data_IF_696584117341
#
_entry.id   IF_696584117341
#
_cell.length_a   1.000
_cell.length_b   1.000
_cell.length_c   1.000
_cell.angle_alpha   90.00
_cell.angle_beta   90.00
_cell.angle_gamma   90.00
#
_symmetry.space_group_name_H-M   'P 1'
#
loop_
_entity.id
_entity.type
_entity.pdbx_description
1 polymer ?
#
# COMPACT_ATOMS: atom_id res chain seq x y z
N UNK A 1 0.21 9.83 48.18
CA UNK A 1 -0.21 8.60 48.94
C UNK A 1 -1.02 8.77 49.71
N UNK A 2 -2.04 8.62 49.75
CA UNK A 2 -3.25 9.19 51.12
C UNK A 2 -4.56 8.63 50.80
N UNK A 3 -5.15 7.93 49.55
CA UNK A 3 -6.52 7.29 49.78
C UNK A 3 -6.69 6.80 51.23
N UNK A 4 -8.30 6.56 51.06
CA UNK A 4 -8.84 6.54 52.64
C UNK A 4 -8.11 4.90 53.10
N UNK A 5 -8.49 3.79 52.06
CA UNK A 5 -7.56 2.79 52.34
C UNK A 5 -6.49 2.38 52.71
N UNK A 6 -5.54 2.64 52.32
CA UNK A 6 -4.41 2.99 52.18
C UNK A 6 -3.72 3.45 54.32
N UNK A 7 -4.54 5.11 54.63
CA UNK A 7 -4.93 5.84 55.81
C UNK A 7 -5.13 4.11 56.81
N UNK A 8 -6.11 3.58 56.49
CA UNK A 8 -6.99 2.28 57.00
C UNK A 8 -6.01 1.25 57.43
N UNK A 9 -5.65 0.88 56.90
CA UNK A 9 -4.41 -0.54 56.64
C UNK A 9 -3.28 0.04 57.00
N UNK A 10 -2.92 1.38 57.13
CA UNK A 10 -1.31 1.32 58.02
C UNK A 10 -1.82 1.65 59.44
N UNK A 11 -3.03 2.40 59.47
CA UNK A 11 -3.78 2.89 61.07
C UNK A 11 -3.34 1.25 61.48
N UNK A 12 -4.20 0.07 60.91
CA UNK A 12 -4.17 -1.55 61.28
C UNK A 12 -3.04 -1.75 61.80
N UNK A 13 -2.05 -1.94 61.02
CA UNK A 13 -0.86 -2.15 61.31
C UNK A 13 -0.04 -1.87 62.14
N UNK A 14 0.07 -0.43 62.53
CA UNK A 14 0.32 0.27 63.64
C UNK A 14 -0.07 0.07 65.02
N UNK A 15 -0.99 -0.76 65.03
CA UNK A 15 -1.81 -1.27 66.04
C UNK A 15 -0.95 -2.95 67.11
N UNK A 16 -0.28 -3.29 65.83
CA UNK A 16 0.42 -4.50 66.32
C UNK A 16 2.19 -3.98 67.57
N UNK A 17 1.99 -4.80 68.50
CA UNK A 17 3.55 -4.00 69.21
C UNK A 17 4.68 -4.29 68.51
N UNK A 18 5.12 -3.45 68.05
CA UNK A 18 6.57 -3.31 67.98
C UNK A 18 6.66 -2.51 65.96
N UNK A 19 5.59 -2.87 65.58
CA UNK A 19 5.44 -2.39 63.78
C UNK A 19 5.70 -0.91 63.95
N UNK A 20 7.10 -1.07 62.77
CA UNK A 20 7.27 0.51 61.90
C UNK A 20 5.80 1.35 60.95
N UNK A 21 5.58 2.60 60.89
CA UNK A 21 4.76 3.30 60.11
C UNK A 21 5.36 2.82 58.79
N UNK A 22 3.99 2.62 58.19
CA UNK A 22 4.96 2.78 56.79
C UNK A 22 4.81 3.64 56.16
N UNK A 23 6.31 3.89 55.53
CA UNK A 23 6.88 4.91 54.87
C UNK A 23 6.54 5.32 53.69
N UNK A 24 6.73 6.14 53.63
CA UNK A 24 5.99 6.70 52.06
C UNK A 24 6.30 6.11 50.78
N UNK A 25 7.40 5.19 50.72
CA UNK A 25 8.47 4.57 49.56
C UNK A 25 8.07 3.85 50.00
N UNK A 26 7.80 2.74 50.69
CA UNK A 26 7.70 0.82 51.27
C UNK A 26 6.78 0.33 49.77
N UNK A 27 6.21 0.88 49.28
CA UNK A 27 5.39 -0.08 48.40
C UNK A 27 6.38 0.44 46.77
N UNK A 28 7.10 1.25 46.64
CA UNK A 28 7.89 1.88 45.89
C UNK A 28 9.19 0.59 45.24
N UNK A 29 9.77 0.11 46.20
CA UNK A 29 10.81 -0.71 45.85
C UNK A 29 9.80 -2.31 45.24
N UNK A 30 8.51 -2.57 45.38
CA UNK A 30 8.01 -3.72 44.76
C UNK A 30 7.95 -2.87 43.52
N UNK A 31 7.28 -1.59 43.59
CA UNK A 31 7.10 -0.98 42.05
C UNK A 31 7.99 -1.20 41.25
N UNK A 32 9.40 -1.22 41.65
CA UNK A 32 10.55 -1.28 40.77
C UNK A 32 10.17 -2.43 40.03
N UNK A 33 10.36 -3.34 41.36
CA UNK A 33 10.62 -5.16 40.57
C UNK A 33 9.81 -5.25 39.55
N UNK A 34 8.64 -4.76 39.81
CA UNK A 34 7.45 -4.93 38.36
C UNK A 34 7.38 -4.03 37.55
N UNK A 35 8.10 -3.11 37.46
CA UNK A 35 8.85 -1.79 36.18
C UNK A 35 9.38 -2.91 35.47
N UNK A 36 10.74 -2.98 36.26
CA UNK A 36 11.55 -3.69 35.49
C UNK A 36 11.98 -5.57 34.57
N UNK A 37 10.72 -5.54 35.62
CA UNK A 37 9.72 -7.14 35.11
C UNK A 37 9.65 -6.50 33.45
N UNK A 38 8.40 -5.85 33.37
CA UNK A 38 7.53 -4.99 32.64
C UNK A 38 8.52 -4.46 31.32
N UNK A 39 9.77 -3.13 31.63
CA UNK A 39 10.42 -3.26 30.94
C UNK A 39 11.09 -3.70 30.06
N UNK A 40 11.84 -5.27 30.55
CA UNK A 40 12.12 -6.13 30.14
C UNK A 40 11.63 -7.04 28.77
N UNK A 41 10.19 -7.08 29.42
CA UNK A 41 9.26 -8.05 28.89
C UNK A 41 8.73 -7.07 27.25
N UNK A 42 8.44 -5.83 27.54
CA UNK A 42 8.52 -4.83 26.32
C UNK A 42 9.78 -4.60 25.76
N UNK A 43 10.85 -4.65 26.32
CA UNK A 43 11.78 -4.39 25.51
C UNK A 43 13.02 -5.47 24.67
N UNK A 44 12.86 -6.60 25.51
CA UNK A 44 13.19 -8.46 24.44
C UNK A 44 11.90 -9.41 24.12
N UNK A 45 10.99 -9.62 25.10
CA UNK A 45 9.75 -10.12 24.32
C UNK A 45 8.55 -9.46 23.18
N UNK A 46 8.09 -8.69 23.64
CA UNK A 46 7.00 -8.04 22.74
C UNK A 46 7.76 -7.69 20.92
N UNK A 47 9.05 -7.23 21.20
CA UNK A 47 9.40 -7.00 19.53
C UNK A 47 9.45 -8.67 19.20
N UNK A 48 9.50 -9.41 19.60
CA UNK A 48 9.50 -10.51 19.39
C UNK A 48 8.28 -11.38 19.15
N UNK A 49 7.02 -11.04 19.72
CA UNK A 49 5.90 -11.22 19.49
C UNK A 49 4.91 -10.33 18.38
N UNK A 50 5.53 -9.52 18.66
CA UNK A 50 4.63 -7.98 17.92
C UNK A 50 4.95 -8.39 16.23
N UNK A 51 4.53 -8.63 15.26
CA UNK A 51 5.10 -8.58 14.01
C UNK A 51 5.48 -7.20 13.33
N UNK A 52 6.41 -6.98 12.98
CA UNK A 52 6.88 -5.82 13.11
C UNK A 52 6.35 -5.06 11.72
N UNK A 53 5.40 -4.45 11.98
CA UNK A 53 4.98 -3.66 11.27
C UNK A 53 5.69 -2.17 11.57
N UNK A 54 6.96 -2.29 11.26
CA UNK A 54 7.42 -0.97 10.68
C UNK A 54 6.65 -0.01 9.95
N UNK A 55 5.40 0.39 10.39
CA UNK A 55 5.31 2.04 10.81
C UNK A 55 5.69 3.00 11.29
N UNK A 56 6.83 3.02 10.83
CA UNK A 56 7.91 4.09 11.39
C UNK A 56 6.96 5.71 10.35
N UNK A 57 6.67 6.27 12.14
CA UNK A 57 6.15 8.06 12.01
C UNK A 57 7.54 8.64 11.22
N UNK A 58 7.23 8.54 10.03
CA UNK A 58 7.78 9.52 8.93
C UNK A 58 7.21 9.84 7.89
N UNK A 59 5.71 9.73 7.78
CA UNK A 59 4.90 9.44 6.60
C UNK A 59 4.69 10.57 5.40
N UNK A 60 5.16 11.46 5.34
CA UNK A 60 5.63 12.21 4.74
C UNK A 60 6.59 12.26 3.68
N UNK A 61 8.08 11.46 3.76
CA UNK A 61 8.81 11.79 2.74
C UNK A 61 9.17 10.05 2.36
N UNK A 62 8.74 9.09 2.61
CA UNK A 62 7.98 7.38 1.94
C UNK A 62 7.02 7.86 0.63
N UNK A 63 6.63 9.09 0.66
CA UNK A 63 5.93 8.71 -0.53
C UNK A 63 6.51 8.76 -2.12
N UNK A 64 7.48 8.93 -2.24
CA UNK A 64 8.50 8.85 -3.33
C UNK A 64 8.46 7.75 -3.64
N UNK A 65 8.57 6.30 -2.87
CA UNK A 65 9.55 5.17 -3.81
C UNK A 65 8.32 4.12 -3.64
N UNK A 66 6.97 4.07 -3.28
CA UNK A 66 5.92 2.68 -3.67
C UNK A 66 5.68 2.58 -4.40
N UNK A 67 6.35 1.91 -5.15
CA UNK A 67 6.70 1.07 -6.84
C UNK A 67 5.43 1.02 -6.72
N UNK A 68 4.29 1.82 -8.12
CA UNK A 68 2.73 0.82 -8.37
C UNK A 68 3.25 -0.29 -8.95
N UNK A 69 2.04 -0.91 -9.25
CA UNK A 69 1.87 -2.47 -9.94
C UNK A 69 1.15 -2.36 -11.10
N UNK A 70 1.31 -2.16 -12.37
CA UNK A 70 0.55 -2.18 -13.37
C UNK A 70 0.96 -3.31 -14.35
N UNK A 71 0.12 -3.31 -15.36
CA UNK A 71 0.18 -4.80 -17.04
C UNK A 71 0.22 -3.38 -18.15
N UNK A 72 1.28 -4.44 -18.59
CA UNK A 72 1.55 -3.64 -19.76
C UNK A 72 1.97 -4.49 -21.01
N UNK A 73 1.07 -4.31 -21.94
CA UNK A 73 1.12 -5.35 -23.06
C UNK A 73 1.52 -4.71 -24.46
N UNK A 74 2.46 -6.31 -24.58
CA UNK A 74 3.91 -6.13 -25.38
C UNK A 74 3.15 -5.83 -27.05
N UNK A 75 3.31 -4.69 -27.95
CA UNK A 75 2.58 -4.41 -29.16
C UNK A 75 3.21 -4.83 -30.23
N UNK A 76 2.52 -5.45 -31.59
CA UNK A 76 3.65 -6.14 -32.53
C UNK A 76 4.98 -4.89 -33.10
N UNK A 77 4.69 -3.61 -32.83
CA UNK A 77 5.93 -2.83 -32.94
C UNK A 77 6.74 -2.59 -31.68
N UNK A 78 6.63 -3.42 -31.14
CA UNK A 78 7.45 -3.21 -29.60
C UNK A 78 8.84 -4.13 -29.93
N UNK A 79 9.89 -2.77 -29.73
CA UNK A 79 11.01 -3.29 -29.72
C UNK A 79 11.89 -4.80 -28.81
N UNK A 80 10.90 -5.18 -27.81
CA UNK A 80 10.70 -5.91 -27.06
C UNK A 80 10.69 -7.09 -27.37
N UNK A 81 9.93 -7.36 -28.88
CA UNK A 81 9.51 -8.65 -29.48
C UNK A 81 11.00 -9.76 -29.84
N UNK A 82 11.21 -10.56 -29.50
CA UNK A 82 11.55 -11.53 -29.37
C UNK A 82 13.14 -11.51 -28.59
N UNK A 83 13.00 -10.81 -28.15
CA UNK A 83 14.17 -9.97 -26.93
C UNK A 83 13.69 -10.55 -25.09
N UNK A 84 14.75 -10.64 -24.50
CA UNK A 84 14.42 -10.71 -22.69
C UNK A 84 14.41 -9.31 -22.41
N UNK A 85 14.05 -9.36 -20.94
CA UNK A 85 14.06 -8.08 -20.22
C UNK A 85 15.14 -7.66 -19.70
N UNK A 86 16.07 -8.89 -19.60
CA UNK A 86 17.79 -8.74 -19.12
C UNK A 86 18.61 -7.79 -20.56
N UNK A 87 18.06 -8.24 -22.02
CA UNK A 87 19.16 -8.21 -23.12
C UNK A 87 18.48 -6.29 -23.11
N UNK A 88 17.18 -6.04 -23.20
CA UNK A 88 16.59 -4.73 -23.00
C UNK A 88 16.91 -3.86 -22.03
N UNK A 89 17.35 -4.43 -20.77
CA UNK A 89 17.73 -3.98 -19.35
C UNK A 89 16.69 -2.87 -18.71
N UNK A 90 15.28 -3.60 -18.59
CA UNK A 90 14.12 -2.99 -18.56
C UNK A 90 14.36 -2.39 -17.17
N UNK A 91 14.83 -3.32 -16.35
CA UNK A 91 14.96 -2.95 -14.98
C UNK A 91 16.02 -1.07 -14.81
N UNK A 92 17.46 -1.70 -15.17
CA UNK A 92 17.78 -0.71 -15.36
C UNK A 92 17.81 0.35 -16.09
N UNK A 93 17.28 0.31 -17.19
CA UNK A 93 17.08 1.83 -18.45
C UNK A 93 16.10 2.44 -17.67
N UNK A 94 14.56 1.64 -17.24
CA UNK A 94 13.43 2.71 -16.99
C UNK A 94 13.11 2.19 -15.46
N UNK A 95 13.93 1.98 -14.67
CA UNK A 95 13.29 1.53 -13.56
C UNK A 95 12.02 1.06 -12.77
N UNK A 96 11.83 -0.19 -14.02
CA UNK A 96 11.11 -1.03 -14.09
C UNK A 96 10.90 -2.55 -13.79
N UNK A 97 10.53 -2.75 -12.64
CA UNK A 97 10.96 -4.25 -12.25
C UNK A 97 9.34 -4.95 -12.85
N UNK A 98 9.91 -5.88 -14.01
CA UNK A 98 9.12 -6.67 -14.49
C UNK A 98 8.76 -8.20 -13.43
N UNK A 99 7.54 -8.51 -12.57
CA UNK A 99 7.10 -9.18 -11.75
C UNK A 99 6.61 -10.64 -12.38
N UNK A 100 6.29 -10.93 -13.56
CA UNK A 100 5.32 -11.96 -14.00
C UNK A 100 5.16 -11.28 -15.54
N UNK A 101 5.10 -12.90 -16.60
CA UNK A 101 4.52 -12.20 -17.94
C UNK A 101 3.42 -13.54 -17.72
N UNK A 102 2.18 -12.82 -18.42
CA UNK A 102 0.80 -13.65 -18.98
C UNK A 102 0.93 -13.82 -20.35
N UNK A 103 1.29 -15.12 -20.63
CA UNK A 103 1.10 -15.66 -22.12
C UNK A 103 -0.08 -16.93 -22.10
N UNK A 104 -0.78 -16.44 -23.35
CA UNK A 104 -2.22 -17.20 -23.46
C UNK A 104 -2.78 -17.99 -22.16
N UNK A 105 -2.97 -16.98 -21.25
CA UNK A 105 -3.67 -17.73 -20.33
C UNK A 105 -3.34 -18.39 -18.95
N UNK A 106 -1.54 -18.60 -19.89
CA UNK A 106 -1.23 -19.35 -18.53
C UNK A 106 0.67 -17.73 -17.87
N UNK A 107 0.11 -18.39 -16.76
CA UNK A 107 1.45 -17.24 -15.94
C UNK A 107 2.87 -17.67 -15.93
N UNK A 108 4.06 -16.86 -16.09
CA UNK A 108 5.79 -17.01 -16.53
C UNK A 108 5.39 -16.68 -15.21
N UNK A 109 6.05 -17.40 -13.91
CA UNK A 109 6.56 -16.50 -12.55
C UNK A 109 8.44 -16.89 -12.75
N UNK A 110 8.55 -17.58 -13.48
CA UNK A 110 10.14 -18.30 -13.24
C UNK A 110 10.77 -18.09 -14.35
N UNK A 111 12.02 -17.48 -14.27
CA UNK A 111 13.34 -17.23 -15.07
C UNK A 111 12.78 -16.19 -16.49
N UNK A 112 12.42 -15.05 -15.44
CA UNK A 112 11.41 -14.18 -16.14
C UNK A 112 12.01 -13.13 -16.71
N UNK A 113 13.46 -12.80 -16.05
CA UNK A 113 14.55 -12.18 -17.00
C UNK A 113 15.30 -12.99 -18.45
N UNK A 114 15.39 -13.90 -18.13
CA UNK A 114 15.67 -14.74 -19.32
C UNK A 114 14.70 -15.04 -20.05
N UNK A 115 13.64 -14.84 -19.93
CA UNK A 115 12.42 -15.27 -21.12
C UNK A 115 12.11 -14.16 -22.19
N UNK A 116 11.92 -15.05 -23.30
CA UNK A 116 11.78 -14.20 -24.38
C UNK A 116 10.21 -13.34 -24.50
N UNK A 117 10.34 -12.38 -24.76
CA UNK A 117 9.03 -11.63 -25.07
C UNK A 117 9.05 -12.19 -26.45
N UNK A 118 7.24 -12.15 -26.41
CA UNK A 118 6.49 -12.23 -27.35
C UNK A 118 5.53 -10.93 -27.62
N UNK A 119 5.13 -10.71 -29.02
CA UNK A 119 3.89 -9.97 -28.89
C UNK A 119 2.84 -10.63 -28.29
N UNK A 120 1.51 -9.75 -27.79
CA UNK A 120 0.84 -10.60 -26.84
C UNK A 120 0.78 -10.88 -25.64
N UNK A 121 2.12 -10.92 -25.44
CA UNK A 121 2.38 -10.92 -23.93
C UNK A 121 2.13 -9.98 -22.76
N UNK A 122 1.38 -9.78 -21.66
CA UNK A 122 1.09 -9.03 -20.80
C UNK A 122 2.18 -9.41 -19.59
N UNK A 123 3.06 -8.00 -19.24
CA UNK A 123 3.79 -8.04 -18.15
C UNK A 123 3.47 -7.30 -17.11
N UNK A 124 3.18 -7.93 -15.78
CA UNK A 124 3.14 -7.49 -14.35
C UNK A 124 4.33 -6.74 -14.17
N UNK A 125 4.43 -5.31 -13.97
CA UNK A 125 5.65 -4.73 -13.85
C UNK A 125 5.23 -3.84 -12.74
N UNK A 126 6.52 -3.32 -12.00
CA UNK A 126 6.49 -2.83 -10.37
C UNK A 126 7.19 -1.64 -10.76
N UNK A 127 6.98 -0.24 -10.64
CA UNK A 127 7.35 1.10 -10.93
C UNK A 127 6.91 2.32 -10.68
N UNK A 128 7.64 3.36 -10.89
CA UNK A 128 6.68 4.92 -10.84
C UNK A 128 6.01 5.26 -12.61
N UNK A 129 4.70 6.08 -12.27
CA UNK A 129 4.02 6.04 -13.13
C UNK A 129 4.55 6.81 -14.41
N UNK A 130 5.81 7.68 -13.72
CA UNK A 130 6.68 8.09 -14.99
C UNK A 130 7.13 6.96 -15.78
N UNK A 131 8.16 5.93 -14.88
CA UNK A 131 8.90 5.25 -15.29
C UNK A 131 8.18 4.53 -16.33
N UNK A 132 6.81 4.13 -16.23
CA UNK A 132 6.03 3.48 -16.71
C UNK A 132 5.45 3.98 -18.07
N UNK A 133 5.76 5.27 -18.54
CA UNK A 133 5.51 6.31 -19.18
C UNK A 133 6.80 6.23 -20.23
N UNK A 134 7.55 6.45 -19.72
CA UNK A 134 8.50 6.35 -20.71
C UNK A 134 9.19 5.01 -21.34
N UNK A 135 8.89 3.74 -20.32
CA UNK A 135 8.93 2.40 -20.99
C UNK A 135 7.83 2.11 -22.17
N UNK A 136 6.51 3.14 -21.71
CA UNK A 136 5.56 3.22 -23.13
C UNK A 136 5.95 3.50 -24.28
N UNK A 137 6.45 4.81 -24.48
CA UNK A 137 6.99 5.53 -25.14
C UNK A 137 8.08 4.64 -26.13
N UNK A 138 9.42 3.98 -25.26
CA UNK A 138 10.31 3.56 -26.30
C UNK A 138 10.13 2.34 -26.48
N UNK A 139 9.61 1.76 -25.27
CA UNK A 139 9.26 0.00 -25.86
C UNK A 139 8.05 -0.08 -26.71
N UNK A 140 7.35 0.67 -26.98
CA UNK A 140 5.83 0.83 -27.44
C UNK A 140 5.30 0.17 -26.74
N UNK A 141 5.21 -0.43 -25.68
CA UNK A 141 4.39 -1.39 -25.08
C UNK A 141 2.95 -0.43 -24.38
N UNK A 142 1.71 -1.04 -24.70
CA UNK A 142 0.64 -0.38 -24.13
C UNK A 142 -0.26 -0.60 -22.43
N UNK A 143 0.34 0.13 -21.91
CA UNK A 143 -0.83 -0.02 -20.06
C UNK A 143 -2.43 -0.38 -20.56
N UNK A 144 -2.32 -1.82 -19.92
CA UNK A 144 -3.55 -2.60 -19.79
C UNK A 144 -4.09 -2.07 -18.57
N UNK A 145 -4.93 -0.51 -18.75
CA UNK A 145 -5.70 -0.52 -17.95
C UNK A 145 -7.24 -0.52 -19.05
N UNK A 146 -8.19 -1.02 -18.23
CA UNK A 146 -8.71 -1.10 -19.02
C UNK A 146 -9.96 -0.67 -20.19
N UNK A 147 -9.26 0.64 -19.51
CA UNK A 147 -9.76 2.16 -20.61
C UNK A 147 -8.15 2.27 -21.38
N UNK A 148 -8.30 2.43 -22.18
CA UNK A 148 -6.99 3.01 -23.20
C UNK A 148 -6.95 4.63 -23.03
N UNK A 149 -6.07 4.84 -22.07
CA UNK A 149 -5.36 6.05 -21.73
C UNK A 149 -4.28 6.51 -23.22
N UNK A 150 -5.57 7.59 -23.85
CA UNK A 150 -4.97 7.98 -25.08
C UNK A 150 -3.99 8.91 -24.54
N UNK A 151 -3.01 9.06 -25.46
CA UNK A 151 -1.64 9.94 -25.37
C UNK A 151 -2.30 11.55 -25.01
N UNK A 152 -2.99 11.94 -25.35
CA UNK A 152 -3.40 13.12 -25.54
C UNK A 152 -4.12 13.29 -23.74
N UNK A 153 -4.69 11.99 -22.62
CA UNK A 153 -5.01 12.14 -21.89
C UNK A 153 -3.87 11.87 -20.87
N UNK A 154 -2.39 11.75 -21.02
CA UNK A 154 -1.54 11.50 -20.82
C UNK A 154 -0.40 12.86 -20.62
N UNK A 155 -0.50 13.80 -21.69
CA UNK A 155 0.07 14.98 -21.81
C UNK A 155 -0.37 16.31 -21.36
N UNK A 156 -1.90 15.95 -20.80
CA UNK A 156 -2.53 16.77 -19.65
C UNK A 156 -1.84 17.79 -19.04
N UNK A 157 -0.88 18.42 -18.85
CA UNK A 157 -0.60 19.47 -17.26
C UNK A 157 -0.91 19.63 -16.62
N UNK A 158 -2.79 19.47 -16.14
CA UNK A 158 -3.50 19.43 -15.35
C UNK A 158 -4.15 18.31 -14.92
N UNK A 159 -3.26 16.98 -14.79
CA UNK A 159 -3.90 15.59 -14.33
C UNK A 159 -2.34 15.27 -12.98
N UNK A 160 -3.34 15.33 -12.13
CA UNK A 160 -2.65 14.95 -11.08
C UNK A 160 -2.62 13.21 -10.52
N UNK A 161 -1.87 12.52 -9.82
CA UNK A 161 -1.95 11.44 -9.34
C UNK A 161 -2.30 11.58 -7.75
N UNK A 162 -3.38 10.48 -7.21
CA UNK A 162 -3.52 11.08 -6.11
C UNK A 162 -3.88 9.27 -5.34
N UNK A 163 -3.58 9.18 -3.74
CA UNK A 163 -4.18 7.76 -3.43
C UNK A 163 -5.58 7.70 -2.57
N UNK A 164 -6.78 7.41 -2.97
CA UNK A 164 -7.85 7.11 -2.62
C UNK A 164 -8.55 6.24 -1.57
N UNK A 165 -8.84 6.24 -0.42
CA UNK A 165 -9.34 4.76 -0.07
C UNK A 165 -10.94 5.17 0.05
N UNK A 166 -11.34 3.97 -0.79
CA UNK A 166 -12.67 3.60 -0.96
C UNK A 166 -13.69 3.77 0.10
N UNK A 167 -14.59 4.33 0.68
CA UNK A 167 -15.11 3.90 1.49
C UNK A 167 -16.42 3.30 1.45
N UNK A 168 -16.92 2.38 2.61
CA UNK A 168 -18.47 1.75 2.45
C UNK A 168 -19.36 2.70 1.78
N UNK A 169 -19.80 4.04 1.47
CA UNK A 169 -20.91 4.56 1.19
C UNK A 169 -20.63 4.65 -0.91
N UNK A 170 -19.60 3.80 -0.72
CA UNK A 170 -19.34 3.91 -2.61
C UNK A 170 -20.05 2.47 -3.23
N UNK A 171 -20.78 2.67 -4.19
CA UNK A 171 -21.70 1.71 -4.69
C UNK A 171 -20.59 1.34 -5.66
N UNK A 172 -19.43 1.48 -5.73
CA UNK A 172 -18.57 0.39 -6.05
C UNK A 172 -17.83 -0.54 -5.27
N UNK A 173 -18.78 -0.61 -4.43
CA UNK A 173 -18.42 -1.88 -2.93
C UNK A 173 -18.83 -3.12 -3.63
N UNK A 174 -18.46 -4.06 -3.96
CA UNK A 174 -19.20 -5.23 -4.11
C UNK A 174 -18.98 -5.36 -5.79
N UNK A 175 -18.53 -4.66 -6.65
CA UNK A 175 -18.73 -4.34 -7.89
C UNK A 175 -17.19 -4.82 -8.80
N UNK A 176 -17.32 -4.98 -10.09
CA UNK A 176 -15.93 -5.18 -10.20
C UNK A 176 -15.70 -3.67 -10.97
N UNK A 177 -13.97 -3.65 -10.76
CA UNK A 177 -13.89 -2.23 -11.72
C UNK A 177 -14.36 -2.08 -13.27
N UNK A 178 -14.54 -2.68 -14.15
CA UNK A 178 -15.15 -2.86 -15.37
C UNK A 178 -16.33 -2.67 -15.13
N UNK A 179 -17.22 -2.99 -14.42
CA UNK A 179 -18.75 -3.17 -14.12
C UNK A 179 -19.34 -1.90 -13.36
N UNK A 180 -17.93 -1.16 -13.07
CA UNK A 180 -18.31 0.51 -12.29
C UNK A 180 -18.26 1.40 -12.79
N UNK A 181 -17.65 0.99 -14.22
CA UNK A 181 -17.44 2.03 -15.17
C UNK A 181 -16.69 2.97 -15.06
N UNK A 182 -15.68 3.49 -13.58
CA UNK A 182 -14.97 4.61 -12.59
C UNK A 182 -14.51 5.58 -13.80
N UNK A 183 -13.94 5.78 -15.29
CA UNK A 183 -13.91 6.56 -16.15
C UNK A 183 -14.72 7.35 -16.11
N UNK A 184 -15.95 6.48 -17.28
CA UNK A 184 -17.59 7.29 -17.25
C UNK A 184 -17.48 8.15 -16.02
N UNK A 185 -17.98 7.51 -14.97
CA UNK A 185 -18.24 8.42 -13.95
C UNK A 185 -17.92 9.41 -13.41
N UNK A 186 -16.53 9.35 -13.07
CA UNK A 186 -15.48 9.87 -12.26
C UNK A 186 -14.21 11.05 -13.05
N UNK A 187 -14.48 10.59 -14.28
CA UNK A 187 -13.76 11.22 -15.21
C UNK A 187 -11.85 10.53 -15.18
N UNK A 188 -11.90 9.40 -14.38
CA UNK A 188 -10.19 9.27 -13.82
C UNK A 188 -10.18 8.06 -14.06
N UNK A 189 -8.97 7.58 -13.63
CA UNK A 189 -8.50 6.21 -14.00
C UNK A 189 -7.65 5.57 -12.94
N UNK A 190 -7.84 4.24 -12.65
CA UNK A 190 -7.27 3.38 -11.17
C UNK A 190 -6.31 2.72 -12.05
N UNK A 191 -5.12 2.76 -11.67
CA UNK A 191 -3.88 2.62 -11.73
C UNK A 191 -3.27 1.55 -11.19
N UNK A 192 -3.41 1.11 -9.36
CA UNK A 192 -3.59 0.53 -8.79
C UNK A 192 -4.41 0.03 -7.90
N UNK A 193 -4.60 -1.50 -7.06
CA UNK A 193 -5.64 -1.26 -6.01
C UNK A 193 -4.45 -2.53 -5.19
N UNK A 194 -4.68 -1.32 -3.24
CA UNK A 194 -3.55 -1.99 -2.48
C UNK A 194 -5.32 -2.59 -1.38
N UNK A 195 -4.81 -4.09 -1.22
CA UNK A 195 -5.87 -4.36 -0.09
C UNK A 195 -4.72 -4.92 1.40
N UNK A 196 -5.41 -4.47 2.06
CA UNK A 196 -4.72 -4.96 3.77
C UNK A 196 -3.09 -4.64 3.39
N UNK A 197 -2.73 -3.68 3.24
CA UNK A 197 -0.98 -3.70 2.46
C UNK A 197 -0.46 -3.78 1.86
N UNK A 198 -1.11 -5.21 0.94
CA UNK A 198 -1.05 -6.39 -0.44
C UNK A 198 -1.64 -5.38 -1.64
N UNK A 199 -0.32 -5.56 -2.77
CA UNK A 199 -0.92 -4.58 -3.86
C UNK A 199 -2.02 -6.20 -4.88
N UNK A 200 -2.63 -5.57 -5.38
CA UNK A 200 -3.31 -6.95 -5.71
C UNK A 200 -3.21 -6.82 -7.30
N UNK A 201 -2.06 -8.11 -7.56
CA UNK A 201 -1.66 -8.66 -9.02
C UNK A 201 -2.48 -9.54 -9.72
N UNK A 202 -3.86 -9.85 -9.91
CA UNK A 202 -4.85 -9.86 -10.73
C UNK A 202 -5.35 -8.88 -11.37
N UNK A 203 -5.70 -9.15 -12.58
CA UNK A 203 -6.66 -8.30 -13.79
C UNK A 203 -7.29 -7.37 -13.41
N UNK A 204 -6.70 -6.16 -12.60
CA UNK A 204 -7.25 -4.97 -12.09
C UNK A 204 -9.14 -4.91 -12.13
N UNK A 205 -9.37 -4.79 -13.52
CA UNK A 205 -10.73 -4.92 -13.58
C UNK A 205 -11.65 -5.79 -13.62
N UNK A 206 -11.18 -7.09 -13.45
CA UNK A 206 -11.83 -7.59 -12.87
C UNK A 206 -11.91 -8.23 -11.13
N UNK A 207 -11.60 -7.12 -10.70
CA UNK A 207 -11.18 -7.24 -9.71
C UNK A 207 -12.74 -6.42 -8.63
N UNK A 208 -13.23 -7.15 -8.13
CA UNK A 208 -14.58 -7.03 -7.20
C UNK A 208 -13.93 -5.87 -6.01
N UNK A 209 -14.28 -4.98 -5.67
CA UNK A 209 -13.70 -3.94 -4.82
C UNK A 209 -14.50 -4.48 -3.84
N UNK A 210 -13.42 -3.82 -2.79
CA UNK A 210 -13.97 -3.75 -1.28
C UNK A 210 -14.11 -2.47 -0.46
N UNK A 211 -15.14 -2.56 0.63
CA UNK A 211 -14.62 -1.23 1.18
C UNK A 211 -13.53 -1.08 1.60
N UNK A 212 -12.71 0.14 2.28
CA UNK A 212 -11.51 0.24 2.59
C UNK A 212 -10.74 -0.32 1.64
N UNK A 213 -10.49 -0.61 0.67
CA UNK A 213 -9.53 -0.63 -0.59
C UNK A 213 -8.79 0.55 -0.65
N UNK A 214 -7.57 1.05 -1.18
CA UNK A 214 -6.75 1.93 -1.70
C UNK A 214 -7.07 1.92 -3.20
N UNK A 215 -7.20 2.93 -3.67
CA UNK A 215 -7.01 2.69 -4.97
C UNK A 215 -6.11 4.02 -5.77
N UNK A 216 -5.08 3.96 -6.47
CA UNK A 216 -4.47 4.62 -7.60
C UNK A 216 -4.82 5.24 -8.14
N UNK A 217 -6.03 6.64 -8.27
CA UNK A 217 -6.45 7.29 -9.35
C UNK A 217 -5.18 8.20 -10.14
N UNK A 218 -5.68 8.39 -11.17
CA UNK A 218 -5.13 9.23 -12.19
C UNK A 218 -6.46 9.92 -12.65
N UNK A 219 -6.12 11.52 -13.47
CA UNK A 219 -6.63 12.05 -13.75
C UNK A 219 -6.65 13.43 -13.16
N UNK A 220 -7.66 14.58 -14.24
CA UNK A 220 -7.72 15.66 -14.05
C UNK A 220 -7.60 16.14 -13.06
N UNK A 221 -7.37 17.39 -12.37
CA UNK A 221 -6.75 17.70 -10.64
C UNK A 221 -8.52 18.02 -10.12
N UNK A 222 -9.26 18.79 -11.58
CA UNK A 222 -10.64 19.20 -10.28
C UNK A 222 -11.43 17.86 -10.63
N UNK A 223 -11.58 16.93 -11.41
CA UNK A 223 -12.08 15.69 -11.36
C UNK A 223 -11.55 14.82 -10.08
N UNK A 224 -10.24 14.81 -9.48
CA UNK A 224 -9.87 14.12 -8.60
C UNK A 224 -10.24 14.70 -7.09
N UNK A 225 -10.48 15.87 -7.18
CA UNK A 225 -11.19 17.00 -6.24
C UNK A 225 -11.94 16.74 -5.74
N UNK A 226 -13.19 16.48 -6.96
CA UNK A 226 -14.91 16.23 -6.76
C UNK A 226 -14.92 14.97 -6.29
N UNK A 227 -14.05 13.46 -6.39
CA UNK A 227 -14.03 12.17 -5.93
C UNK A 227 -14.03 12.40 -4.24
N UNK A 228 -13.10 13.39 -3.63
CA UNK A 228 -13.08 13.75 -2.17
C UNK A 228 -14.44 14.44 -1.65
N UNK A 229 -15.50 15.11 -2.41
CA UNK A 229 -16.55 16.13 -2.09
C UNK A 229 -17.62 15.16 -2.51
N UNK A 230 -17.69 13.64 -2.87
CA UNK A 230 -19.05 12.52 -3.13
C UNK A 230 -18.89 12.06 -1.95
N UNK A 231 -17.88 11.63 -0.77
CA UNK A 231 -17.78 10.98 -0.05
C UNK A 231 -17.95 9.65 0.27
N UNK A 232 -17.91 8.69 -1.38
CA UNK A 232 -17.77 7.68 -1.84
C UNK A 232 -15.72 7.18 -1.58
N UNK A 233 -15.11 8.24 -2.05
CA UNK A 233 -13.54 8.23 -1.36
C UNK A 233 -13.26 9.19 -0.45
N UNK A 234 -11.91 8.90 0.42
CA UNK A 234 -11.09 9.88 1.10
C UNK A 234 -9.98 9.85 0.14
N UNK A 235 -9.67 11.25 -0.46
CA UNK A 235 -8.25 11.24 -0.71
C UNK A 235 -7.60 11.45 0.33
N UNK A 236 -5.73 10.72 0.21
CA UNK A 236 -5.22 10.55 1.41
C UNK A 236 -3.52 11.21 0.93
#
# INVERSE_FOLDING_TARGET
VGTSTNLLVNSIYVAEPGAEPLGMFEFMRYGVILMTVGLLYVLFIAPMLLPSRTTTSSLTKSYHLGGYLTEMKITSESPLNGKTCLDRGINKNYDVMVLDILRDGKMITNSIRLTRLRTGDILFVRGTLENFLRMKEVEKVTLLTDEKLTQQELEQEDNVLVECLLTDKSELVGQSLMSGNFRRRFGSFILAIRREGMILRKKIAHVILNAYDTLLVYGPENKVNDLSKSGEFIVL
#
